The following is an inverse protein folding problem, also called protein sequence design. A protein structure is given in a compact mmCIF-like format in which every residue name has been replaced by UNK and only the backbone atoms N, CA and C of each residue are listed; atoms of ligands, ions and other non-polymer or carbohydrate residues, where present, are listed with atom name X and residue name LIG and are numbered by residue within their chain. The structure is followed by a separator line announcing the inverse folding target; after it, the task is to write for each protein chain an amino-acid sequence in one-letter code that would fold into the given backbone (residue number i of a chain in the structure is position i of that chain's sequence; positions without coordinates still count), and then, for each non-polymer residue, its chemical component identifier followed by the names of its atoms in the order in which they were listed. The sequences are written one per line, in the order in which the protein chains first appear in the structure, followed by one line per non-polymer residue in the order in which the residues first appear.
data_IF_028570768764
#
_entry.id   IF_028570768764
#
_cell.length_a   1.000
_cell.length_b   1.000
_cell.length_c   1.000
_cell.angle_alpha   90.00
_cell.angle_beta   90.00
_cell.angle_gamma   90.00
#
_symmetry.space_group_name_H-M   'P 1'
#
loop_
_entity.id
_entity.type
_entity.pdbx_description
1 polymer ?
#
# COMPACT_ATOMS: atom_id res chain seq x y z
N UNK A 1 17.93 1.32 29.75
CA UNK A 1 18.92 1.14 28.95
C UNK A 1 18.97 -0.47 28.00
N UNK A 2 18.07 -1.78 29.00
CA UNK A 2 17.78 -2.61 28.09
C UNK A 2 16.45 -2.18 27.27
N UNK A 3 15.12 -1.88 26.92
CA UNK A 3 14.23 -1.60 26.24
C UNK A 3 14.61 -0.56 24.80
N UNK A 4 15.65 0.16 25.60
CA UNK A 4 16.14 0.99 24.10
C UNK A 4 17.32 0.45 23.32
N UNK A 5 18.01 -0.79 23.84
CA UNK A 5 18.86 -1.48 22.93
C UNK A 5 18.36 -2.72 22.41
N UNK A 6 16.97 -3.23 22.80
CA UNK A 6 15.82 -4.17 22.06
C UNK A 6 15.16 -3.55 21.23
N UNK A 7 15.06 -1.96 21.39
CA UNK A 7 14.19 -1.58 20.09
C UNK A 7 15.01 -1.46 19.15
N UNK A 8 16.32 -0.78 19.30
CA UNK A 8 17.40 -0.73 18.16
C UNK A 8 17.47 -1.76 17.38
N UNK A 9 17.40 -2.81 18.39
CA UNK A 9 17.92 -4.36 17.19
C UNK A 9 16.91 -4.75 16.80
N UNK A 10 15.86 -4.70 16.82
CA UNK A 10 14.45 -5.06 16.53
C UNK A 10 13.73 -3.73 15.39
N UNK A 11 14.31 -2.56 15.53
CA UNK A 11 14.61 -1.67 14.24
C UNK A 11 15.52 -2.37 13.02
N UNK A 12 16.73 -2.89 13.23
CA UNK A 12 17.29 -3.08 12.26
C UNK A 12 17.27 -4.32 11.98
N UNK A 13 16.83 -5.30 12.89
CA UNK A 13 16.03 -6.62 12.54
C UNK A 13 14.70 -5.92 10.89
N UNK A 14 13.92 -5.62 11.46
CA UNK A 14 12.62 -5.13 10.79
C UNK A 14 13.11 -4.31 9.61
N UNK A 15 13.94 -3.39 9.54
CA UNK A 15 14.63 -2.80 8.21
C UNK A 15 15.01 -3.69 7.17
N UNK A 16 15.69 -4.43 7.82
CA UNK A 16 16.67 -5.82 6.86
C UNK A 16 15.67 -6.58 6.38
N UNK A 17 15.06 -7.27 7.29
CA UNK A 17 13.33 -8.20 6.95
C UNK A 17 12.80 -7.36 5.45
N UNK A 18 12.54 -6.14 6.10
CA UNK A 18 11.68 -5.74 4.85
C UNK A 18 11.63 -5.49 3.60
N UNK A 19 13.41 -4.83 4.15
CA UNK A 19 14.01 -4.58 3.12
C UNK A 19 14.19 -5.99 1.91
N UNK A 20 14.78 -6.76 2.14
CA UNK A 20 15.07 -8.18 2.16
C UNK A 20 13.73 -8.88 1.49
N UNK A 21 12.88 -9.29 1.97
CA UNK A 21 11.33 -10.06 1.84
C UNK A 21 10.74 -8.86 0.25
N UNK A 22 10.44 -7.50 0.58
CA UNK A 22 10.32 -6.40 -0.31
C UNK A 22 10.93 -6.24 -1.72
N UNK A 23 11.72 -6.66 -1.51
CA UNK A 23 12.75 -6.32 -2.74
C UNK A 23 13.05 -8.21 -3.70
N UNK A 24 12.02 -9.14 -3.42
CA UNK A 24 12.34 -10.39 -3.67
C UNK A 24 11.24 -10.55 -4.97
N UNK A 25 10.51 -9.74 -5.02
CA UNK A 25 9.77 -9.73 -6.77
C UNK A 25 10.97 -9.38 -7.82
N UNK A 26 11.75 -8.73 -7.78
CA UNK A 26 12.74 -8.06 -8.62
C UNK A 26 13.64 -8.97 -8.67
N UNK A 27 13.93 -9.87 -7.99
CA UNK A 27 14.91 -11.25 -8.26
C UNK A 27 14.63 -11.80 -9.49
N UNK A 28 12.86 -12.13 -9.60
CA UNK A 28 12.53 -12.96 -11.00
C UNK A 28 12.34 -12.36 -12.20
N UNK A 29 12.53 -13.04 -13.44
CA UNK A 29 12.32 -12.45 -14.30
C UNK A 29 10.84 -12.71 -14.65
N UNK A 30 10.10 -12.26 -14.69
CA UNK A 30 8.36 -12.06 -14.91
C UNK A 30 7.85 -12.25 -16.33
N UNK A 31 7.14 -12.96 -16.67
CA UNK A 31 6.25 -12.57 -17.51
C UNK A 31 4.98 -11.49 -17.39
N UNK A 32 4.60 -10.50 -18.56
CA UNK A 32 3.11 -9.80 -18.74
C UNK A 32 2.48 -10.56 -17.26
N UNK A 33 2.11 -11.65 -18.00
CA UNK A 33 0.77 -12.20 -16.98
C UNK A 33 1.06 -12.32 -15.58
N UNK A 34 2.13 -13.07 -15.26
CA UNK A 34 3.08 -13.02 -14.06
C UNK A 34 2.83 -11.93 -13.16
N UNK A 35 3.54 -10.66 -13.57
CA UNK A 35 3.25 -9.49 -12.86
C UNK A 35 1.75 -9.25 -12.93
N UNK A 36 0.89 -8.92 -13.52
CA UNK A 36 -0.29 -8.84 -13.05
C UNK A 36 -1.18 -9.46 -12.26
N UNK A 37 -0.33 -10.88 -12.28
CA UNK A 37 -0.95 -11.89 -11.45
C UNK A 37 -0.26 -11.37 -9.90
N UNK A 38 1.06 -11.03 -10.32
CA UNK A 38 1.57 -10.64 -8.69
C UNK A 38 1.04 -9.55 -8.70
N UNK A 39 0.97 -8.44 -9.22
CA UNK A 39 0.16 -7.06 -8.74
C UNK A 39 -0.90 -7.53 -8.12
N UNK A 40 -1.85 -8.06 -8.73
CA UNK A 40 -3.42 -8.52 -8.16
C UNK A 40 -3.29 -8.76 -6.76
N UNK A 41 -2.17 -10.25 -6.71
CA UNK A 41 -1.70 -10.93 -5.33
C UNK A 41 -1.44 -9.70 -4.11
N UNK A 42 -0.40 -8.73 -4.68
CA UNK A 42 -0.11 -7.60 -3.56
C UNK A 42 -1.09 -6.61 -3.75
N UNK A 43 -1.88 -6.55 -4.16
CA UNK A 43 -3.04 -5.88 -3.81
C UNK A 43 -4.20 -6.28 -2.75
N UNK A 44 -3.93 -7.31 -2.75
CA UNK A 44 -4.93 -8.39 -2.29
C UNK A 44 -3.92 -8.72 -0.25
N UNK A 45 -2.47 -8.57 -0.20
CA UNK A 45 -1.46 -8.48 0.36
C UNK A 45 -1.80 -7.37 2.11
N UNK A 46 -1.73 -6.06 0.78
CA UNK A 46 -2.23 -4.95 1.22
C UNK A 46 -3.69 -4.92 2.16
N UNK A 47 -4.78 -5.16 1.32
CA UNK A 47 -6.22 -4.96 1.58
C UNK A 47 -6.37 -5.90 3.27
N UNK A 48 -5.28 -7.10 3.11
CA UNK A 48 -5.30 -8.54 4.12
C UNK A 48 -4.77 -7.88 5.50
N UNK A 49 -3.58 -7.06 5.05
CA UNK A 49 -2.75 -6.90 6.19
C UNK A 49 -2.93 -5.36 6.91
N UNK A 50 -4.01 -4.39 6.46
CA UNK A 50 -5.24 -3.45 6.73
C UNK A 50 -6.15 -4.30 7.33
N UNK A 51 -7.16 -5.66 6.68
CA UNK A 51 -8.02 -4.98 7.61
C UNK A 51 -7.87 -6.96 8.75
N UNK A 52 -6.80 -7.33 8.69
CA UNK A 52 -6.41 -8.80 9.84
C UNK A 52 -5.80 -8.83 10.19
N UNK A 53 -4.83 -7.58 10.30
CA UNK A 53 -3.87 -7.27 10.88
C UNK A 53 -3.59 -5.58 11.92
N UNK A 54 -3.83 -5.49 10.90
CA UNK A 54 -3.51 -3.41 11.49
C UNK A 54 -4.68 -3.17 12.49
N UNK A 55 -5.88 -2.94 11.83
CA UNK A 55 -7.17 -2.60 12.52
C UNK A 55 -7.63 -3.91 13.25
N UNK A 56 -7.25 -4.94 13.57
CA UNK A 56 -7.71 -5.67 14.87
C UNK A 56 -6.91 -5.42 16.19
N UNK A 57 -5.71 -5.25 15.61
CA UNK A 57 -4.49 -4.92 16.66
C UNK A 57 -4.63 -3.57 17.51
N UNK A 58 -5.40 -2.67 16.39
CA UNK A 58 -5.71 -1.31 16.71
C UNK A 58 -6.92 -1.19 17.92
N UNK A 59 -7.98 -1.92 17.12
CA UNK A 59 -8.90 -2.44 18.23
C UNK A 59 -9.00 -3.27 19.67
N UNK A 60 -8.34 -4.21 19.44
CA UNK A 60 -7.90 -4.64 20.96
C UNK A 60 -7.23 -3.65 22.01
N UNK A 61 -6.36 -2.97 21.41
CA UNK A 61 -5.48 -2.64 21.98
C UNK A 61 -6.46 -1.14 23.06
N UNK A 62 -7.29 -0.31 21.59
CA UNK A 62 -8.08 0.61 22.69
C UNK A 62 -9.25 -0.23 23.42
N UNK A 63 -9.96 -1.27 23.58
CA UNK A 63 -10.63 -1.88 23.76
C UNK A 63 -9.77 -2.42 25.72
N UNK A 64 -9.04 -3.14 25.62
CA UNK A 64 -8.07 -3.55 26.73
C UNK A 64 -7.90 -2.28 28.01
N UNK A 65 -7.75 -1.03 27.18
CA UNK A 65 -8.17 0.36 28.56
C UNK A 65 -9.02 0.02 29.25
N UNK A 66 -10.32 -0.46 28.17
CA UNK A 66 -12.10 -0.58 29.39
C UNK A 66 -11.78 -1.16 30.31
N UNK A 67 -10.92 -2.44 30.44
CA UNK A 67 -11.19 -3.42 31.41
C UNK A 67 -10.45 -2.41 32.95
N UNK A 68 -9.66 -1.40 32.54
CA UNK A 68 -9.44 -0.63 33.47
C UNK A 68 -10.09 0.19 34.66
N UNK A 69 -11.29 0.47 34.05
CA UNK A 69 -13.00 0.62 34.71
C UNK A 69 -12.87 2.48 34.84
N UNK A 70 -11.36 3.13 33.75
CA UNK A 70 -11.65 4.25 33.39
C UNK A 70 -12.68 5.02 32.86
N UNK A 71 -13.30 5.87 32.97
CA UNK A 71 -14.64 6.50 32.53
C UNK A 71 -13.45 7.76 31.16
N UNK A 72 -13.64 7.19 30.21
CA UNK A 72 -13.37 7.97 28.54
C UNK A 72 -14.36 9.37 28.26
N UNK A 73 -13.64 9.70 28.01
CA UNK A 73 -14.74 11.09 27.52
C UNK A 73 -15.41 10.49 25.72
N UNK A 74 -14.79 9.57 25.42
CA UNK A 74 -14.97 8.98 24.17
C UNK A 74 -15.28 7.66 24.26
N UNK A 75 -16.24 6.84 23.92
CA UNK A 75 -16.51 5.16 24.40
C UNK A 75 -15.48 4.80 22.97
N UNK A 76 -14.84 3.36 23.23
CA UNK A 76 -13.69 2.98 22.38
C UNK A 76 -14.55 2.84 21.12
N UNK A 77 -15.29 2.37 20.84
CA UNK A 77 -15.92 2.21 19.32
C UNK A 77 -15.87 3.57 18.42
N UNK A 78 -16.39 5.17 19.41
CA UNK A 78 -16.42 6.15 18.86
C UNK A 78 -14.50 6.43 18.26
N UNK A 79 -13.42 6.38 19.47
CA UNK A 79 -12.42 6.26 19.29
C UNK A 79 -11.86 5.67 18.11
N UNK A 80 -12.04 4.04 17.51
CA UNK A 80 -11.80 3.56 16.50
C UNK A 80 -12.16 4.14 15.59
N UNK A 81 -13.55 4.20 15.46
CA UNK A 81 -14.00 4.93 14.27
C UNK A 81 -13.35 6.11 13.98
N UNK A 82 -13.57 7.41 14.35
CA UNK A 82 -12.77 8.69 14.29
C UNK A 82 -11.30 8.50 13.91
N UNK A 83 -10.39 7.39 14.46
CA UNK A 83 -8.84 7.32 13.90
C UNK A 83 -9.10 6.59 12.48
N UNK A 84 -9.38 5.59 12.25
CA UNK A 84 -9.89 4.83 11.04
C UNK A 84 -9.99 5.85 9.69
N UNK A 85 -11.42 6.64 10.40
CA UNK A 85 -11.71 7.58 9.41
C UNK A 85 -10.82 8.62 9.22
N UNK A 86 -10.04 8.97 10.32
CA UNK A 86 -9.47 10.36 10.39
C UNK A 86 -7.98 9.42 9.16
N UNK A 87 -7.42 8.44 9.29
CA UNK A 87 -5.84 7.77 8.52
C UNK A 87 -6.77 7.83 7.11
N UNK A 88 -8.18 7.38 6.77
CA UNK A 88 -8.55 7.27 5.15
C UNK A 88 -8.42 8.75 4.83
N UNK A 89 -9.26 9.44 5.54
CA UNK A 89 -9.58 10.74 5.28
C UNK A 89 -7.85 11.62 4.83
N UNK A 90 -7.11 11.44 5.80
CA UNK A 90 -5.87 11.93 5.22
C UNK A 90 -5.24 11.41 4.46
N UNK A 91 -5.40 9.79 4.33
CA UNK A 91 -4.74 9.79 2.84
C UNK A 91 -5.48 10.17 1.83
N UNK A 92 -6.88 10.02 1.65
CA UNK A 92 -7.85 10.53 0.78
C UNK A 92 -7.16 12.41 0.24
N UNK A 93 -6.83 12.80 1.39
CA UNK A 93 -6.39 14.69 1.18
C UNK A 93 -5.31 14.56 0.50
N UNK A 94 -3.95 13.53 0.87
CA UNK A 94 -2.93 13.27 0.48
C UNK A 94 -2.72 13.05 -0.59
N UNK A 95 -3.80 12.26 -1.45
CA UNK A 95 -3.86 11.43 -2.53
C UNK A 95 -3.88 12.99 -3.73
N UNK A 96 -5.36 13.15 -3.31
CA UNK A 96 -5.80 14.59 -4.31
C UNK A 96 -4.73 15.57 -4.26
N UNK A 97 -4.23 15.90 -3.30
CA UNK A 97 -3.63 17.08 -3.22
C UNK A 97 -2.30 16.44 -4.52
N UNK A 98 -1.43 15.15 -4.68
CA UNK A 98 -0.60 14.64 -5.60
C UNK A 98 -1.59 14.51 -6.99
N UNK A 99 -2.15 14.09 -7.15
CA UNK A 99 -2.84 14.03 -8.47
C UNK A 99 -3.33 15.56 -8.70
N UNK A 100 -3.56 16.73 -8.20
CA UNK A 100 -3.70 18.04 -8.56
C UNK A 100 -2.32 18.72 -9.11
N UNK A 101 -1.27 18.20 -8.03
CA UNK A 101 0.26 18.76 -8.47
C UNK A 101 0.83 18.28 -10.04
N UNK A 102 0.52 16.83 -10.49
CA UNK A 102 0.55 16.11 -11.52
C UNK A 102 0.00 16.48 -13.23
N UNK A 103 -1.20 16.98 -12.70
CA UNK A 103 -2.03 17.65 -14.24
C UNK A 103 -2.07 18.90 -14.48
N UNK A 104 -0.50 19.89 -13.45
CA UNK A 104 0.03 20.80 -14.03
C UNK A 104 0.30 20.47 -15.86
N UNK A 105 -0.12 21.02 -16.80
CA UNK A 105 0.81 21.12 -18.22
C UNK A 105 1.96 21.00 -17.99
N UNK A 106 2.72 20.16 -18.32
CA UNK A 106 4.00 20.35 -18.73
C UNK A 106 4.10 20.58 -20.29
N UNK A 107 4.59 22.06 -20.97
CA UNK A 107 4.79 22.80 -22.21
C UNK A 107 5.43 21.57 -22.62
N UNK A 108 4.90 20.89 -23.98
CA UNK A 108 5.58 19.75 -24.51
C UNK A 108 7.31 20.33 -25.28
N UNK A 109 8.25 19.02 -25.37
CA UNK A 109 8.79 19.50 -26.09
C UNK A 109 8.85 18.56 -27.16
N UNK A 110 9.27 19.17 -28.99
CA UNK A 110 8.29 18.20 -30.12
C UNK A 110 8.96 16.73 -30.16
N UNK A 111 8.35 16.07 -30.39
CA UNK A 111 7.95 14.81 -30.96
C UNK A 111 9.13 14.82 -32.32
N UNK A 112 9.92 13.74 -31.98
CA UNK A 112 10.19 13.04 -33.17
C UNK A 112 10.56 11.82 -33.22
N UNK A 113 10.48 11.05 -33.86
CA UNK A 113 11.07 9.90 -34.31
C UNK A 113 10.48 8.32 -34.29
N UNK A 114 10.26 7.77 -35.43
CA UNK A 114 9.56 6.58 -35.51
C UNK A 114 10.82 5.19 -35.71
N UNK A 115 10.19 3.98 -35.03
CA UNK A 115 10.97 2.92 -35.54
C UNK A 115 10.27 1.84 -35.75
N UNK A 116 9.68 1.29 -36.81
CA UNK A 116 9.12 0.03 -36.99
C UNK A 116 10.11 -1.62 -36.67
N UNK A 117 9.92 -2.51 -36.38
CA UNK A 117 10.11 -3.59 -35.94
C UNK A 117 8.78 -4.72 -35.99
N UNK A 118 8.78 -5.48 -36.57
CA UNK A 118 7.85 -6.63 -35.92
C UNK A 118 9.18 -8.03 -35.68
N UNK A 119 8.58 -8.48 -34.21
CA UNK A 119 8.83 -9.72 -34.52
C UNK A 119 8.47 -10.63 -33.16
N UNK A 120 8.05 -11.76 -33.45
CA UNK A 120 7.34 -12.47 -32.26
C UNK A 120 7.86 -12.23 -30.41
N UNK A 121 7.08 -11.56 -30.26
CA UNK A 121 7.93 -11.12 -28.78
C UNK A 121 6.91 -12.13 -27.35
N UNK A 122 8.74 -12.77 -27.47
CA UNK A 122 8.51 -12.49 -25.68
C UNK A 122 8.60 -11.41 -24.81
N UNK A 123 7.46 -11.21 -24.43
CA UNK A 123 7.63 -10.46 -23.66
C UNK A 123 8.47 -9.77 -22.26
N UNK A 124 9.46 -10.03 -22.28
CA UNK A 124 10.20 -9.27 -20.98
C UNK A 124 9.97 -8.23 -20.46
N UNK A 125 10.17 -8.25 -19.38
CA UNK A 125 9.77 -6.91 -18.20
C UNK A 125 10.92 -6.02 -18.78
N UNK A 126 11.47 -5.04 -19.35
CA UNK A 126 11.94 -3.88 -19.86
C UNK A 126 12.00 -3.22 -18.32
N UNK A 127 13.11 -2.49 -17.57
CA UNK A 127 12.53 -1.29 -16.68
C UNK A 127 12.50 0.38 -17.97
N UNK A 128 12.04 0.92 -17.39
CA UNK A 128 12.00 2.54 -18.44
C UNK A 128 13.07 3.00 -18.56
N UNK A 129 13.93 3.19 -19.90
CA UNK A 129 15.14 3.07 -19.96
C UNK A 129 15.71 5.12 -19.65
N UNK A 130 14.47 5.84 -18.75
CA UNK A 130 14.73 7.16 -18.52
C UNK A 130 15.23 6.89 -17.33
N UNK A 131 16.63 6.96 -17.18
CA UNK A 131 17.05 6.72 -15.74
C UNK A 131 17.10 8.15 -15.18
N UNK A 132 16.42 9.62 -16.02
CA UNK A 132 15.98 10.79 -15.74
C UNK A 132 14.97 11.24 -15.11
N UNK A 133 13.98 9.92 -14.79
CA UNK A 133 12.81 10.37 -14.45
C UNK A 133 12.88 10.51 -12.72
N UNK A 134 12.96 11.80 -12.39
CA UNK A 134 13.46 12.35 -11.04
C UNK A 134 12.72 11.59 -10.04
N UNK A 135 14.07 11.22 -8.45
CA UNK A 135 13.85 10.53 -7.50
C UNK A 135 12.62 10.58 -6.59
N UNK A 136 12.41 12.31 -6.84
CA UNK A 136 11.01 12.70 -5.75
C UNK A 136 9.74 12.54 -6.96
N UNK A 137 9.59 11.96 -7.85
CA UNK A 137 8.45 11.22 -8.02
C UNK A 137 7.66 10.26 -7.75
N UNK A 138 8.37 9.41 -7.31
CA UNK A 138 8.68 7.93 -6.54
C UNK A 138 8.32 8.87 -5.60
N UNK A 139 8.70 9.19 -4.25
CA UNK A 139 8.48 9.63 -3.16
C UNK A 139 7.30 9.91 -3.34
N UNK A 140 7.16 11.20 -4.15
CA UNK A 140 5.47 11.61 -4.24
C UNK A 140 4.86 10.71 -4.19
N UNK A 141 4.32 9.39 -5.04
CA UNK A 141 3.50 8.52 -5.47
C UNK A 141 3.66 7.67 -4.01
N UNK A 142 4.50 7.96 -3.22
CA UNK A 142 4.72 6.92 -1.61
C UNK A 142 4.67 7.92 -0.66
N UNK A 143 4.48 9.10 -0.55
CA UNK A 143 3.88 9.81 0.38
C UNK A 143 3.03 9.34 1.69
N UNK A 144 1.52 9.09 0.88
CA UNK A 144 0.68 7.88 1.87
C UNK A 144 0.93 6.99 2.58
N UNK A 145 1.75 6.12 2.11
CA UNK A 145 2.83 5.09 2.24
C UNK A 145 3.20 4.99 3.67
N UNK A 146 4.30 6.15 3.30
CA UNK A 146 5.42 6.95 4.36
C UNK A 146 4.72 7.12 5.07
N UNK A 147 3.26 7.90 5.42
CA UNK A 147 2.66 8.77 6.47
C UNK A 147 2.00 7.21 7.35
N UNK A 148 2.00 6.14 6.55
CA UNK A 148 1.42 4.78 7.45
C UNK A 148 2.34 4.52 7.76
N UNK A 149 3.52 3.99 7.18
CA UNK A 149 4.98 3.75 7.97
C UNK A 149 5.40 4.46 9.26
N UNK A 150 5.13 5.92 9.04
CA UNK A 150 5.21 6.66 9.76
C UNK A 150 4.48 6.37 11.28
N UNK A 151 3.33 6.44 11.11
CA UNK A 151 1.72 6.17 12.36
C UNK A 151 2.45 5.07 12.98
N UNK A 152 2.70 3.72 12.26
CA UNK A 152 3.24 2.66 12.82
C UNK A 152 4.44 2.77 13.54
N UNK A 153 5.51 3.82 13.63
CA UNK A 153 6.69 3.79 14.05
C UNK A 153 6.62 4.83 15.19
N UNK A 154 5.70 5.62 15.37
CA UNK A 154 5.02 6.21 16.52
C UNK A 154 4.31 5.31 17.80
N UNK A 155 3.63 4.03 17.01
CA UNK A 155 2.77 3.53 17.76
C UNK A 155 4.05 2.28 18.42
N UNK A 156 5.15 1.65 17.72
CA UNK A 156 5.93 1.21 17.79
C UNK A 156 6.93 1.88 19.22
N UNK A 157 7.15 2.84 18.50
CA UNK A 157 8.22 3.75 19.66
C UNK A 157 7.50 3.69 21.04
N UNK A 158 5.91 4.32 20.89
CA UNK A 158 5.17 4.52 22.13
C UNK A 158 4.96 3.25 23.13
N UNK A 159 5.19 1.94 22.37
CA UNK A 159 4.83 1.03 22.65
C UNK A 159 5.65 0.63 24.17
N UNK A 160 6.92 0.56 23.74
CA UNK A 160 8.32 0.52 24.12
C UNK A 160 8.64 1.09 25.91
N UNK A 161 8.02 2.42 26.10
CA UNK A 161 7.38 3.00 26.73
C UNK A 161 6.69 2.40 28.04
N UNK A 162 5.40 1.31 27.65
CA UNK A 162 4.51 0.92 28.41
C UNK A 162 5.08 -0.30 29.32
N UNK A 163 4.44 0.02 30.87
CA UNK A 163 5.42 -1.30 31.48
C UNK A 163 4.69 -2.64 31.03
N UNK A 164 3.80 -2.93 30.44
CA UNK A 164 3.33 -4.39 29.70
C UNK A 164 4.11 -4.45 28.79
N UNK A 165 4.72 -5.77 29.17
CA UNK A 165 5.50 -6.39 28.06
C UNK A 165 4.88 -7.04 27.11
N UNK A 166 3.75 -7.95 27.67
CA UNK A 166 2.70 -8.18 26.37
C UNK A 166 2.51 -7.57 25.31
N UNK A 167 1.78 -6.09 25.61
CA UNK A 167 1.65 -5.06 25.02
C UNK A 167 2.67 -4.94 23.90
N UNK A 168 4.00 -4.86 24.43
CA UNK A 168 5.20 -4.36 23.84
C UNK A 168 5.51 -5.09 22.52
N UNK A 169 5.56 -6.31 22.79
CA UNK A 169 5.57 -8.03 22.17
C UNK A 169 4.77 -7.66 20.92
N UNK A 170 3.63 -7.81 21.52
CA UNK A 170 2.29 -7.91 20.68
C UNK A 170 2.09 -6.57 19.31
N UNK A 171 2.76 -5.20 19.96
CA UNK A 171 2.66 -4.40 18.96
C UNK A 171 3.69 -4.20 18.03
N UNK A 172 4.90 -4.74 18.60
CA UNK A 172 5.94 -4.91 17.59
C UNK A 172 5.87 -6.01 16.64
N UNK A 173 5.44 -7.46 17.41
CA UNK A 173 5.15 -8.15 16.47
C UNK A 173 4.07 -8.30 15.00
N UNK A 174 3.16 -7.24 15.40
CA UNK A 174 1.94 -6.87 14.54
C UNK A 174 2.84 -6.44 13.47
N UNK A 175 3.20 -4.62 13.91
CA UNK A 175 4.00 -4.17 12.75
C UNK A 175 4.77 -4.84 12.08
N UNK A 176 5.80 -6.01 12.86
CA UNK A 176 6.73 -6.71 11.69
C UNK A 176 6.61 -7.44 11.03
N UNK A 177 5.03 -8.73 11.17
CA UNK A 177 4.50 -9.41 10.30
C UNK A 177 3.49 -8.78 9.19
N UNK A 178 3.47 -7.63 9.53
CA UNK A 178 2.16 -7.24 8.38
C UNK A 178 3.08 -5.96 7.72
N UNK A 179 4.53 -5.55 7.96
CA UNK A 179 5.18 -4.59 7.04
C UNK A 179 5.89 -5.10 6.31
N UNK A 180 6.60 -6.71 6.18
CA UNK A 180 7.00 -7.56 5.21
C UNK A 180 5.97 -7.52 3.84
N UNK A 181 4.66 -8.23 4.43
CA UNK A 181 3.95 -8.07 3.03
C UNK A 181 3.73 -6.84 2.20
N UNK A 182 3.22 -5.90 3.11
CA UNK A 182 3.35 -4.66 2.48
C UNK A 182 4.43 -4.42 1.59
N UNK A 183 5.75 -4.48 1.84
CA UNK A 183 6.90 -4.21 1.49
C UNK A 183 6.76 -5.04 -0.17
N UNK A 184 6.20 -6.14 -0.11
CA UNK A 184 6.31 -6.58 -1.28
C UNK A 184 5.12 -6.33 -2.39
N UNK A 185 4.34 -5.71 -1.48
CA UNK A 185 3.06 -4.70 -2.14
C UNK A 185 3.19 -3.94 -2.58
N UNK A 186 3.97 -3.23 -2.23
CA UNK A 186 4.86 -1.86 -2.91
C UNK A 186 5.46 -1.78 -4.10
N UNK A 187 6.63 -2.91 -3.81
CA UNK A 187 7.36 -3.68 -5.00
C UNK A 187 6.23 -3.59 -6.01
N UNK A 188 5.72 -4.54 -6.12
CA UNK A 188 4.44 -4.97 -7.36
C UNK A 188 3.71 -3.69 -7.72
N UNK A 189 3.65 -3.12 -6.89
CA UNK A 189 3.17 -1.53 -7.53
C UNK A 189 3.65 -1.06 -8.50
N UNK A 190 5.05 -1.23 -7.92
CA UNK A 190 5.53 0.20 -8.81
C UNK A 190 6.17 -0.60 -10.02
N UNK A 191 6.30 -2.06 -9.69
CA UNK A 191 6.36 -3.19 -11.04
C UNK A 191 5.47 -2.78 -11.90
N UNK A 192 4.24 -2.72 -11.87
CA UNK A 192 3.13 -1.94 -12.30
C UNK A 192 2.87 -0.91 -13.60
N UNK A 193 3.98 -0.15 -12.65
CA UNK A 193 3.47 1.09 -13.36
C UNK A 193 4.95 1.26 -14.30
N UNK A 194 6.06 0.35 -14.52
CA UNK A 194 7.17 0.72 -15.09
C UNK A 194 8.20 1.37 -14.31
N UNK A 195 8.61 1.46 -12.98
CA UNK A 195 9.52 1.92 -12.24
C UNK A 195 11.06 1.49 -12.56
N UNK A 196 11.70 2.01 -12.86
CA UNK A 196 13.14 1.31 -12.47
C UNK A 196 13.64 0.49 -11.46
N UNK A 197 14.37 -0.10 -11.37
CA UNK A 197 15.00 -1.28 -10.42
C UNK A 197 15.63 -0.30 -9.78
N UNK A 198 16.02 0.66 -9.64
CA UNK A 198 16.73 1.78 -8.46
C UNK A 198 15.65 2.40 -8.19
N UNK A 199 14.70 2.78 -8.60
CA UNK A 199 13.68 3.70 -8.20
C UNK A 199 13.07 2.60 -7.20
N UNK A 200 12.22 1.28 -7.72
CA UNK A 200 11.93 0.14 -6.47
C UNK A 200 12.54 0.14 -5.46
N UNK A 201 14.17 -0.25 -5.65
CA UNK A 201 15.37 -0.35 -4.52
C UNK A 201 14.94 0.66 -3.42
N UNK A 202 14.86 1.71 -4.30
CA UNK A 202 14.82 3.40 -3.07
C UNK A 202 13.16 3.02 -2.37
N UNK A 203 12.25 2.64 -3.17
CA UNK A 203 11.05 3.17 -2.55
C UNK A 203 11.08 1.96 -1.38
N UNK A 204 11.39 0.87 -1.95
CA UNK A 204 11.46 -0.30 -0.92
C UNK A 204 12.27 0.01 0.48
N UNK A 205 13.22 0.92 0.25
CA UNK A 205 14.24 0.94 1.21
C UNK A 205 13.73 2.29 2.53
N UNK A 206 13.51 3.30 1.26
CA UNK A 206 12.43 4.38 2.27
C UNK A 206 11.32 3.98 3.03
N UNK A 207 10.53 3.25 2.25
CA UNK A 207 9.54 2.62 3.21
C UNK A 207 10.32 1.44 4.52
N UNK A 208 11.16 0.89 4.33
CA UNK A 208 11.35 0.45 5.52
C UNK A 208 12.35 0.82 6.40
N UNK A 209 13.25 1.80 6.26
CA UNK A 209 13.64 3.15 7.18
C UNK A 209 12.46 3.70 7.63
N UNK A 210 11.62 4.27 7.48
CA UNK A 210 10.93 5.10 7.84
C UNK A 210 10.12 4.62 9.33
N UNK A 211 9.58 3.49 9.32
CA UNK A 211 8.82 2.67 10.85
C UNK A 211 9.76 2.93 11.56
N UNK A 212 11.70 2.55 11.58
CA UNK A 212 12.42 2.22 12.34
C UNK A 212 13.03 3.73 12.50
N UNK A 213 12.63 4.74 12.10
CA UNK A 213 13.57 6.21 12.14
C UNK A 213 12.57 6.93 13.46
N UNK A 214 11.09 6.72 12.77
CA UNK A 214 9.86 7.27 13.65
C UNK A 214 9.75 6.32 15.28
N UNK A 215 10.13 5.40 14.90
CA UNK A 215 9.92 4.45 16.66
C UNK A 215 11.17 4.47 17.56
N UNK A 216 12.33 5.12 16.94
CA UNK A 216 13.74 5.67 17.96
C UNK A 216 13.35 6.98 17.77
N UNK A 217 13.09 7.91 16.75
CA UNK A 217 12.20 9.19 17.75
C UNK A 217 11.30 9.49 18.34
N UNK A 218 10.63 8.42 18.39
CA UNK A 218 9.72 9.08 19.34
C UNK A 218 9.76 8.28 20.76
N UNK A 219 10.25 7.23 20.77
CA UNK A 219 10.63 6.31 22.26
C UNK A 219 12.00 7.72 22.14
N UNK A 220 13.21 8.85 21.79
CA UNK A 220 13.62 9.58 22.07
C UNK A 220 13.00 10.92 23.11
N UNK A 221 11.97 10.72 21.95
CA UNK A 221 10.87 12.44 22.37
C UNK A 221 10.13 11.85 23.60
N UNK A 222 9.82 10.67 24.29
CA UNK A 222 8.84 10.68 25.33
C UNK A 222 9.88 10.65 26.56
N UNK A 223 11.35 9.51 25.96
CA UNK A 223 12.25 9.23 27.15
C UNK A 223 12.63 11.12 27.43
N UNK A 224 12.97 12.31 26.64
CA UNK A 224 13.35 13.55 26.82
C UNK A 224 12.09 14.15 27.36
N UNK A 225 10.77 13.97 27.35
CA UNK A 225 9.70 14.83 28.45
C UNK A 225 9.76 14.24 29.72
N UNK A 226 9.60 12.36 29.84
CA UNK A 226 9.87 12.19 31.41
C UNK A 226 11.15 12.99 32.24
N UNK A 227 12.04 12.35 31.56
CA UNK A 227 13.11 13.08 32.21
C UNK A 227 12.87 14.67 32.50
N UNK A 228 12.95 15.46 31.29
CA UNK A 228 11.86 16.95 31.71
C UNK A 228 10.66 17.22 32.86
N UNK A 229 9.82 16.13 32.73
CA UNK A 229 8.89 16.70 33.55
C UNK A 229 9.04 15.89 35.28
N UNK A 230 10.45 15.13 35.31
CA UNK A 230 10.54 13.90 36.52
C UNK A 230 9.17 12.91 36.79
N UNK A 231 8.06 12.54 35.47
CA UNK A 231 7.13 11.74 35.49
C UNK A 231 7.81 9.94 35.81
N UNK A 232 7.12 9.56 36.20
CA UNK A 232 7.66 7.75 36.51
C UNK A 232 6.62 6.85 35.86
N UNK A 233 5.44 7.66 35.03
CA UNK A 233 4.80 6.88 34.22
C UNK A 233 4.81 6.79 32.37
N UNK A 234 4.27 5.89 31.83
CA UNK A 234 4.34 6.04 30.68
C UNK A 234 3.23 7.18 30.23
N UNK A 235 3.48 7.78 29.14
CA UNK A 235 3.22 8.94 28.75
C UNK A 235 1.76 8.51 27.39
N UNK A 236 1.98 7.47 27.05
CA UNK A 236 1.28 6.66 26.57
C UNK A 236 0.78 5.46 26.61
N UNK A 237 -0.47 5.23 27.02
CA UNK A 237 -1.21 3.87 27.22
C UNK A 237 -1.59 2.89 26.17
N UNK A 238 -2.21 1.70 26.32
CA UNK A 238 -2.39 0.83 25.39
C UNK A 238 -3.91 1.87 24.24
N UNK A 239 -4.50 2.21 25.16
CA UNK A 239 -5.62 3.22 24.77
C UNK A 239 -5.05 3.73 23.25
N UNK A 240 -4.01 4.79 23.61
CA UNK A 240 -3.74 5.78 22.97
C UNK A 240 -2.69 5.36 21.30
N UNK A 241 -1.89 3.91 22.30
CA UNK A 241 -1.34 2.79 21.09
C UNK A 241 -2.30 2.81 20.10
N UNK A 242 -3.50 1.83 20.48
CA UNK A 242 -4.43 1.15 19.62
C UNK A 242 -5.16 2.51 19.22
N UNK A 243 -5.27 3.51 19.33
CA UNK A 243 -5.54 4.87 18.44
C UNK A 243 -4.75 5.23 17.30
N UNK A 244 -3.79 4.77 17.62
CA UNK A 244 -2.47 5.14 16.19
C UNK A 244 -2.65 4.51 15.37
N UNK A 245 -2.60 2.84 15.82
CA UNK A 245 -2.77 1.78 15.08
C UNK A 245 -3.91 1.75 14.24
N UNK A 246 -5.17 2.22 14.97
CA UNK A 246 -6.64 2.26 14.12
C UNK A 246 -6.06 3.46 13.16
N UNK A 247 -5.94 4.25 13.68
CA UNK A 247 -5.37 5.63 12.15
C UNK A 247 -4.19 4.77 11.37
N UNK A 248 -3.86 4.36 11.32
CA UNK A 248 -2.47 3.38 10.48
C UNK A 248 -3.77 2.57 9.98
N UNK A 249 -4.41 1.74 10.21
CA UNK A 249 -5.05 1.16 9.71
C UNK A 249 -6.24 1.95 9.02
N UNK A 250 -7.00 3.05 8.57
CA UNK A 250 -7.04 3.58 7.88
C UNK A 250 -6.31 4.40 6.89
N UNK A 251 -5.10 4.47 7.36
CA UNK A 251 -4.06 5.78 6.07
C UNK A 251 -4.10 3.78 5.01
N UNK A 252 -3.67 2.91 5.79
CA UNK A 252 -3.52 1.50 5.11
C UNK A 252 -4.35 1.34 4.14
N UNK A 253 -6.03 1.05 4.52
CA UNK A 253 -7.08 0.77 3.73
C UNK A 253 -7.16 1.42 2.69
N UNK A 254 -7.05 3.42 2.99
CA UNK A 254 -7.21 3.64 1.27
C UNK A 254 -6.14 3.51 0.59
N UNK A 255 -5.01 2.85 0.91
CA UNK A 255 -3.60 2.35 0.06
C UNK A 255 -4.23 1.04 -0.97
N UNK A 256 -4.96 0.52 -0.24
CA UNK A 256 -4.92 -1.04 -0.44
C UNK A 256 -6.63 -1.20 -1.10
N UNK A 257 -7.39 -0.09 -0.85
CA UNK A 257 -8.70 0.07 -1.86
C UNK A 257 -7.97 0.68 -3.33
N UNK A 258 -7.33 1.85 -3.46
CA UNK A 258 -7.31 2.37 -4.52
C UNK A 258 -6.19 1.40 -4.96
N UNK A 259 -5.47 0.55 -4.73
CA UNK A 259 -4.24 -0.22 -5.68
C UNK A 259 -5.45 -1.61 -5.85
N UNK A 260 -6.70 -1.79 -4.94
CA UNK A 260 -7.10 -3.42 -5.87
C UNK A 260 -7.99 -2.49 -6.97
N UNK A 261 -8.38 -1.24 -6.75
CA UNK A 261 -9.58 -0.71 -7.80
C UNK A 261 -8.66 -0.05 -9.46
N UNK A 262 -7.30 0.13 -8.88
CA UNK A 262 -6.73 0.49 -9.86
C UNK A 262 -6.40 -0.82 -10.90
N UNK A 263 -6.37 -1.88 -10.51
CA UNK A 263 -5.68 -2.96 -10.94
C UNK A 263 -7.06 -3.64 -11.65
N UNK A 264 -8.36 -3.24 -11.06
CA UNK A 264 -9.59 -3.81 -11.60
C UNK A 264 -10.05 -3.09 -12.73
N UNK A 265 -9.76 -1.95 -12.74
CA UNK A 265 -10.37 -0.90 -14.04
C UNK A 265 -9.55 -1.44 -15.40
N UNK A 266 -8.42 -1.87 -15.38
CA UNK A 266 -7.63 -2.36 -16.44
C UNK A 266 -7.92 -3.30 -16.82
N UNK A 267 -8.89 -3.71 -17.58
CA UNK A 267 -9.16 -5.30 -18.30
C UNK A 267 -8.88 -5.54 -19.60
N UNK A 268 -7.36 -5.45 -19.71
CA UNK A 268 -7.09 -5.63 -21.57
C UNK A 268 -7.90 -4.70 -22.20
N UNK A 269 -7.82 -3.56 -22.74
CA UNK A 269 -7.70 -2.71 -24.11
C UNK A 269 -6.18 -3.12 -24.97
N UNK A 270 -5.90 -4.11 -25.03
CA UNK A 270 -4.71 -4.30 -26.14
C UNK A 270 -4.96 -5.31 -26.66
N UNK A 271 -6.12 -5.42 -26.94
CA UNK A 271 -6.55 -6.66 -27.92
C UNK A 271 -6.58 -6.03 -29.23
N UNK A 272 -5.52 -5.68 -29.99
CA UNK A 272 -5.18 -5.47 -31.09
C UNK A 272 -6.23 -5.57 -32.26
N UNK A 273 -7.41 -4.43 -32.59
CA UNK A 273 -7.72 -4.67 -33.84
C UNK A 273 -6.78 -3.58 -34.65
N UNK A 274 -5.95 -4.38 -35.30
CA UNK A 274 -5.55 -4.83 -37.08
C UNK A 274 -6.83 -4.50 -37.69
N UNK A 275 -7.43 -3.30 -37.70
CA UNK A 275 -8.36 -3.16 -39.26
C UNK A 275 -7.29 -3.29 -40.49
N UNK A 276 -6.32 -4.17 -40.79
CA UNK A 276 -5.41 -4.12 -42.12
C UNK A 276 -6.83 -3.21 -43.27
N UNK A 277 -6.42 -2.18 -42.77
CA UNK A 277 -6.83 -1.13 -43.93
C UNK A 277 -6.12 -1.49 -45.40
N UNK A 278 -6.64 -2.60 -46.30
CA UNK A 278 -6.67 -2.40 -47.84
C UNK A 278 -6.31 -1.07 -48.10
N UNK A 279 -5.22 -0.76 -48.88
CA UNK A 279 -5.39 0.21 -49.90
C UNK A 279 -6.08 0.53 -50.99
N UNK A 280 -6.98 0.96 -51.15
CA UNK A 280 -7.74 1.18 -52.23
C UNK A 280 -7.52 2.76 -52.81
N UNK A 281 -6.74 2.67 -53.52
CA UNK A 281 -6.67 4.04 -54.41
C UNK A 281 -8.04 4.54 -54.85
N UNK A 282 -8.52 5.43 -54.78
CA UNK A 282 -8.94 6.36 -56.09
C UNK A 282 -9.44 7.81 -54.86
N UNK A 283 -9.96 8.84 -56.00
CA UNK A 283 -9.71 10.01 -55.57
C UNK A 283 -11.52 9.77 -55.42
N UNK A 284 -11.66 11.61 -54.83
CA UNK A 284 -12.27 12.40 -54.30
C UNK A 284 -12.00 13.23 -53.44
N UNK A 285 -12.21 14.42 -53.67
CA UNK A 285 -12.48 15.40 -52.53
C UNK A 285 -13.64 16.05 -52.18
N UNK A 286 -13.64 17.15 -51.06
CA UNK A 286 -14.60 18.10 -50.45
C UNK A 286 -16.22 17.60 -49.64
N UNK A 287 -16.53 17.58 -48.60
CA UNK A 287 -17.21 18.53 -48.12
C UNK A 287 -17.03 18.14 -46.71
N UNK A 288 -17.25 19.24 -46.13
CA UNK A 288 -16.99 19.81 -44.04
C UNK A 288 -18.85 19.75 -44.42
N UNK A 289 -19.18 19.11 -43.31
CA UNK A 289 -20.47 19.46 -42.55
C UNK A 289 -20.59 19.23 -41.24
N UNK A 290 -20.30 20.27 -40.21
CA UNK A 290 -21.02 20.21 -38.67
C UNK A 290 -22.46 20.00 -38.75
N UNK A 291 -22.84 19.49 -37.66
CA UNK A 291 -24.05 19.25 -37.33
C UNK A 291 -24.22 17.72 -36.60
N UNK A 292 -24.94 17.57 -35.09
CA UNK A 292 -25.50 18.79 -33.99
C UNK A 292 -25.24 17.82 -32.94
N UNK A 293 -25.41 18.05 -31.48
CA UNK A 293 -25.57 17.14 -30.37
C UNK A 293 -27.17 16.96 -30.18
N UNK A 294 -27.80 15.94 -30.47
CA UNK A 294 -28.84 15.41 -29.93
C UNK A 294 -28.68 14.13 -29.45
N UNK A 295 -29.92 14.00 -28.04
CA UNK A 295 -29.90 13.40 -26.94
C UNK A 295 -31.33 12.15 -26.98
N UNK A 296 -30.40 10.99 -26.86
CA UNK A 296 -31.20 9.34 -26.72
C UNK A 296 -32.39 9.10 -27.38
N UNK A 297 -33.16 7.81 -26.30
CA UNK A 297 -32.22 6.68 -25.57
C UNK A 297 -32.02 5.11 -25.63
N UNK A 298 -31.75 4.44 -25.50
CA UNK A 298 -31.87 2.82 -24.90
C UNK A 298 -31.91 1.73 -26.20
N UNK A 299 -30.27 1.30 -26.06
CA UNK A 299 -30.73 -0.13 -26.53
C UNK A 299 -29.11 -0.91 -26.42
N UNK A 300 -29.17 -1.50 -24.82
CA UNK A 300 -27.54 -1.95 -24.99
C UNK A 300 -27.68 -3.43 -25.81
N UNK A 301 -27.27 -3.39 -26.61
CA UNK A 301 -26.62 -4.56 -27.22
C UNK A 301 -26.04 -5.50 -26.23
N UNK A 302 -26.98 -6.17 -25.62
CA UNK A 302 -26.93 -7.70 -24.75
C UNK A 302 -26.79 -8.91 -25.64
N UNK A 303 -26.30 -9.56 -24.98
CA UNK A 303 -26.23 -10.74 -26.43
C UNK A 303 -25.10 -11.34 -27.19
N UNK A 304 -23.42 -11.33 -26.38
CA UNK A 304 -22.74 -11.66 -27.92
C UNK A 304 -21.33 -11.89 -26.86
N UNK A 305 -21.11 -11.24 -26.05
CA UNK A 305 -19.61 -11.16 -25.31
C UNK A 305 -19.72 -10.90 -24.15
N UNK A 306 -20.21 -11.79 -23.05
CA UNK A 306 -20.63 -11.64 -21.95
C UNK A 306 -19.45 -12.42 -21.28
N UNK A 307 -20.15 -13.56 -21.76
CA UNK A 307 -18.88 -15.24 -21.08
C UNK A 307 -17.62 -15.05 -20.97
N UNK A 308 -16.67 -14.73 -22.19
CA UNK A 308 -15.22 -14.35 -22.01
C UNK A 308 -14.61 -13.48 -21.05
N UNK A 309 -15.27 -12.25 -20.92
CA UNK A 309 -15.10 -11.23 -19.91
C UNK A 309 -15.37 -11.35 -18.39
N UNK A 310 -16.44 -12.31 -18.23
CA UNK A 310 -16.93 -12.67 -17.15
C UNK A 310 -15.91 -13.47 -16.22
N UNK A 311 -15.65 -14.68 -17.02
CA UNK A 311 -14.55 -15.88 -16.52
C UNK A 311 -12.95 -14.80 -16.30
N UNK A 312 -12.80 -13.71 -16.68
CA UNK A 312 -11.40 -13.50 -16.45
C UNK A 312 -11.17 -12.79 -15.43
N UNK A 313 -12.45 -11.87 -14.88
CA UNK A 313 -12.75 -11.19 -13.46
C UNK A 313 -12.38 -11.98 -13.20
N UNK A 314 -13.24 -13.19 -12.78
CA UNK A 314 -13.20 -14.08 -11.44
C UNK A 314 -11.87 -14.73 -11.11
N UNK A 315 -11.41 -14.83 -12.08
CA UNK A 315 -9.69 -15.34 -11.65
C UNK A 315 -8.63 -14.71 -11.27
N UNK A 316 -9.33 -12.85 -11.83
CA UNK A 316 -8.62 -12.02 -11.41
C UNK A 316 -9.03 -11.80 -9.73
N UNK A 317 -10.06 -11.90 -9.42
CA UNK A 317 -10.43 -11.42 -7.85
C UNK A 317 -9.46 -12.81 -7.07
N UNK A 318 -9.50 -13.78 -7.53
CA UNK A 318 -8.92 -15.06 -7.24
C UNK A 318 -7.89 -14.85 -6.23
N UNK A 319 -6.96 -14.19 -6.78
CA UNK A 319 -5.82 -13.62 -6.67
C UNK A 319 -5.43 -12.62 -5.43
N UNK A 320 -6.55 -12.04 -5.65
CA UNK A 320 -6.94 -10.67 -4.24
C UNK A 320 -7.35 -11.48 -3.43
N UNK A 321 -8.15 -12.43 -3.39
CA UNK A 321 -8.66 -13.17 -2.18
C UNK A 321 -7.48 -13.98 -1.89
N UNK A 322 -7.19 -14.73 -2.44
CA UNK A 322 -5.77 -15.63 -1.71
C UNK A 322 -4.51 -14.46 -1.58
N UNK A 323 -4.20 -13.58 -1.59
CA UNK A 323 -3.19 -12.28 -1.17
C UNK A 323 -3.95 -12.18 0.11
N UNK A 324 -5.32 -11.69 0.00
CA UNK A 324 -5.70 -10.62 1.32
C UNK A 324 -5.69 -11.94 2.65
N UNK A 325 -5.80 -13.36 2.31
CA UNK A 325 -5.40 -14.54 3.67
C UNK A 325 -4.14 -14.19 4.37
N UNK A 326 -3.05 -14.33 3.25
CA UNK A 326 -1.35 -14.51 3.75
C UNK A 326 -1.54 -13.82 4.97
N UNK A 327 -1.49 -12.34 5.42
CA UNK A 327 -1.32 -11.61 6.38
C UNK A 327 -1.68 -12.30 7.46
N UNK A 328 -3.04 -12.64 7.77
CA UNK A 328 -3.59 -13.02 8.66
C UNK A 328 -3.26 -14.67 8.91
N UNK A 329 -2.81 -15.53 7.56
CA UNK A 329 -1.90 -16.36 8.37
C UNK A 329 -0.78 -16.76 9.17
N UNK A 330 0.25 -15.06 8.56
CA UNK A 330 1.14 -15.21 9.04
C UNK A 330 1.37 -14.86 10.59
N UNK A 331 -0.04 -13.87 10.59
CA UNK A 331 -0.43 -13.34 12.25
C UNK A 331 -0.68 -14.81 13.31
N UNK A 332 -1.23 -15.83 12.58
CA UNK A 332 -1.90 -17.00 13.18
C UNK A 332 -0.31 -17.67 13.53
N UNK A 333 0.31 -17.61 12.74
CA UNK A 333 1.98 -18.82 13.06
C UNK A 333 2.88 -18.14 14.34
N UNK A 334 2.81 -16.73 14.11
CA UNK A 334 3.44 -15.80 14.98
C UNK A 334 2.50 -16.35 16.20
N UNK A 335 1.36 -15.74 16.14
CA UNK A 335 0.75 -15.47 17.28
C UNK A 335 0.38 -16.72 18.68
N UNK A 336 0.63 -17.90 17.89
CA UNK A 336 0.44 -19.67 18.17
C UNK A 336 1.08 -19.59 19.74
N UNK A 337 2.53 -19.03 19.30
CA UNK A 337 3.59 -19.07 20.74
C UNK A 337 3.52 -18.37 21.84
N UNK A 338 2.90 -17.38 21.90
CA UNK A 338 2.56 -16.75 23.00
C UNK A 338 1.54 -17.10 23.94
N UNK A 339 0.37 -17.67 23.52
CA UNK A 339 -0.51 -18.24 24.28
C UNK A 339 -0.22 -19.37 25.14
N UNK A 340 0.95 -20.16 25.09
CA UNK A 340 1.42 -21.21 26.32
C UNK A 340 1.96 -20.67 27.27
N UNK A 341 1.33 -20.21 28.32
CA UNK A 341 2.06 -20.09 29.33
C UNK A 341 0.57 -20.72 30.65
N UNK A 342 0.85 -21.70 30.96
CA UNK A 342 -0.29 -22.22 31.68
C UNK A 342 -0.13 -21.85 33.24
N UNK A 343 -1.27 -21.38 33.66
CA UNK A 343 -1.15 -21.19 35.34
C UNK A 343 -0.10 -20.50 36.21
#
# INVERSE_FOLDING_TARGET
MQSGALLVLTCLFMSVCTYGVGTLPLAFQLSRHSLRKLELWGAGLLLGAALTVVIPEGIQNVYASRADGARYALPPKDLVAFCLLGGFLLMFVVEQHMTARSAQPRASPSASVWSDAPSEATLQWQPGMDDAAPWYGVLSGLLGILVHAAADGVAMGSSVESSDVSLRVVVILAILVHKAPASVGICTLLMSRHASKNQIRFAVLVFAVTTPVFALLTYGILQGLLTATGSTGAVIGSREIGAILSFSGGTFLFVAIHAVMELASHPASQHTRTREHHPHDDDHPIHAQVETRLVAPLLPRFLGEQDTVAHSSTRSLAYVVVGSIVPRLLQLLVGHHHHHSPS
#
